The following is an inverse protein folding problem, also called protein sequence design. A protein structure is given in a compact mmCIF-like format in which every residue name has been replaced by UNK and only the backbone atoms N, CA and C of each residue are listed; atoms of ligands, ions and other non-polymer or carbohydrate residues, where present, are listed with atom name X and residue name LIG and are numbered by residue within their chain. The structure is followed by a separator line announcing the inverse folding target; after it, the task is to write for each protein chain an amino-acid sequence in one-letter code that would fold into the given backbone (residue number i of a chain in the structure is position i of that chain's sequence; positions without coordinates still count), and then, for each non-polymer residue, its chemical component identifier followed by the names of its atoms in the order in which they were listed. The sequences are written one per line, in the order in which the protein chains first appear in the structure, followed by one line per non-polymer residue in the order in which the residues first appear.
data_IF_380348593932
#
_entry.id   IF_380348593932
#
_cell.length_a   1.000
_cell.length_b   1.000
_cell.length_c   1.000
_cell.angle_alpha   90.00
_cell.angle_beta   90.00
_cell.angle_gamma   90.00
#
_symmetry.space_group_name_H-M   'P 1'
#
loop_
_entity.id
_entity.type
_entity.pdbx_description
1 polymer ?
#
# COMPACT_ATOMS: atom_id res chain seq x y z
N UNK A 1 17.42 28.07 -15.49
CA UNK A 1 18.92 27.55 -15.65
C UNK A 1 18.75 26.18 -14.89
N UNK A 2 19.26 25.19 -15.28
CA UNK A 2 19.20 23.72 -14.86
C UNK A 2 20.10 23.57 -13.85
N UNK A 3 19.79 22.84 -13.10
CA UNK A 3 20.84 22.34 -11.29
C UNK A 3 22.38 21.91 -12.35
N UNK A 4 22.81 21.45 -13.01
CA UNK A 4 23.55 21.06 -13.58
C UNK A 4 24.67 21.92 -13.90
N UNK A 5 23.86 23.36 -14.71
CA UNK A 5 24.19 24.34 -14.72
C UNK A 5 24.62 25.21 -13.45
N UNK A 6 24.32 25.33 -12.53
CA UNK A 6 24.00 25.97 -11.41
C UNK A 6 25.62 25.41 -10.09
N UNK A 7 25.17 23.80 -10.49
CA UNK A 7 26.50 23.21 -9.66
C UNK A 7 27.40 23.70 -10.87
N UNK A 8 28.08 23.28 -11.89
CA UNK A 8 28.92 24.09 -12.49
C UNK A 8 29.73 25.39 -11.85
N UNK A 9 28.74 26.51 -12.12
CA UNK A 9 29.07 27.90 -11.03
C UNK A 9 29.84 27.52 -10.18
N UNK A 10 28.70 27.14 -8.85
CA UNK A 10 29.69 26.82 -7.54
C UNK A 10 30.76 26.15 -7.80
N UNK A 11 31.45 24.84 -8.91
CA UNK A 11 32.23 24.13 -8.73
C UNK A 11 33.74 25.27 -9.15
N UNK A 12 33.63 26.60 -10.18
CA UNK A 12 33.62 26.92 -11.03
C UNK A 12 34.71 28.39 -9.77
N UNK A 13 33.73 28.89 -9.36
CA UNK A 13 34.16 29.73 -8.17
C UNK A 13 35.09 29.66 -7.15
N UNK A 14 35.93 30.38 -7.35
CA UNK A 14 37.10 30.51 -6.34
C UNK A 14 36.44 30.88 -5.01
N UNK A 15 35.54 31.41 -4.65
CA UNK A 15 34.78 32.35 -3.56
C UNK A 15 34.28 31.35 -2.57
N UNK A 16 34.01 29.66 -3.20
CA UNK A 16 33.07 28.73 -2.63
C UNK A 16 34.39 27.96 -1.89
N UNK A 17 34.17 27.30 -0.24
CA UNK A 17 35.29 26.48 0.03
C UNK A 17 35.25 24.84 -0.84
N UNK A 18 36.30 24.16 -0.48
CA UNK A 18 36.33 22.92 -1.04
C UNK A 18 35.19 22.15 -0.33
N UNK A 19 35.33 22.02 0.70
CA UNK A 19 34.32 21.12 1.59
C UNK A 19 32.82 21.34 1.10
N UNK A 20 32.78 22.61 0.52
CA UNK A 20 31.31 23.01 0.54
C UNK A 20 30.73 22.39 -1.00
N UNK A 21 31.77 22.26 -1.74
CA UNK A 21 32.11 22.03 -2.86
C UNK A 21 31.84 20.25 -3.09
N UNK A 22 32.36 19.94 -1.94
CA UNK A 22 32.32 18.30 -2.36
C UNK A 22 30.94 17.90 -1.53
N UNK A 23 30.26 18.70 -0.45
CA UNK A 23 29.11 18.44 0.12
C UNK A 23 28.09 18.45 -0.86
N UNK A 24 28.07 19.55 -1.71
CA UNK A 24 26.95 19.58 -2.75
C UNK A 24 27.09 19.17 -4.12
N UNK A 25 28.02 18.08 -4.63
CA UNK A 25 28.50 16.97 -5.44
C UNK A 25 28.26 15.84 -4.61
N UNK A 26 28.12 15.38 -3.56
CA UNK A 26 27.46 14.71 -2.98
C UNK A 26 26.55 14.30 -2.77
N UNK A 27 25.71 15.56 -2.76
CA UNK A 27 23.98 15.59 -2.54
C UNK A 27 23.60 15.21 -4.14
N UNK A 28 24.54 15.90 -5.37
CA UNK A 28 24.18 15.21 -6.63
C UNK A 28 24.06 14.29 -7.05
N UNK A 29 25.14 13.38 -6.23
CA UNK A 29 25.50 11.87 -6.86
C UNK A 29 24.36 10.89 -6.07
N UNK A 30 24.01 11.61 -4.59
CA UNK A 30 22.48 10.89 -4.01
C UNK A 30 21.53 11.04 -4.41
N UNK A 31 21.22 12.36 -5.26
CA UNK A 31 19.96 12.74 -5.67
C UNK A 31 19.57 12.29 -7.38
N UNK A 32 21.01 11.62 -7.71
CA UNK A 32 20.77 11.05 -9.23
C UNK A 32 20.56 9.42 -9.05
N UNK A 33 20.94 8.90 -8.03
CA UNK A 33 20.76 7.82 -7.27
C UNK A 33 19.57 7.19 -7.14
N UNK A 34 18.97 8.30 -6.51
CA UNK A 34 17.29 8.49 -6.08
C UNK A 34 16.38 8.77 -7.05
N UNK A 35 17.18 9.39 -7.92
CA UNK A 35 15.68 9.46 -9.21
C UNK A 35 15.43 8.27 -10.08
N UNK A 36 17.46 7.52 -10.54
CA UNK A 36 17.29 6.20 -10.86
C UNK A 36 16.33 5.34 -10.52
N UNK A 37 16.76 5.30 -8.78
CA UNK A 37 15.76 4.16 -8.28
C UNK A 37 14.01 4.07 -8.35
N UNK A 38 14.08 5.52 -8.18
CA UNK A 38 12.55 5.88 -8.75
C UNK A 38 12.02 5.16 -9.80
N UNK A 39 12.77 5.93 -10.77
CA UNK A 39 12.23 5.36 -12.61
C UNK A 39 12.64 4.07 -12.73
N UNK A 40 13.42 3.21 -11.66
CA UNK A 40 13.15 1.41 -12.15
C UNK A 40 12.20 1.71 -10.92
N UNK A 41 11.36 2.17 -10.15
CA UNK A 41 10.36 1.24 -9.34
C UNK A 41 9.08 1.77 -10.15
N UNK A 42 8.95 3.20 -10.58
CA UNK A 42 8.15 3.32 -11.42
C UNK A 42 7.87 2.26 -12.65
N UNK A 43 8.37 2.36 -13.39
CA UNK A 43 8.67 0.68 -14.53
C UNK A 43 8.20 -0.43 -13.46
N UNK A 44 9.02 -0.55 -12.81
CA UNK A 44 8.52 -2.36 -12.12
C UNK A 44 6.97 -2.05 -11.82
N UNK A 45 6.50 -1.35 -10.84
CA UNK A 45 5.18 -0.87 -10.40
C UNK A 45 4.28 -1.04 -12.08
N UNK A 46 4.72 -0.44 -12.98
CA UNK A 46 3.63 -0.23 -14.43
C UNK A 46 3.75 -1.83 -14.63
N UNK A 47 4.92 -2.21 -14.79
CA UNK A 47 4.44 -3.63 -15.29
C UNK A 47 3.82 -4.58 -14.21
N UNK A 48 3.86 -4.46 -13.15
CA UNK A 48 3.44 -5.49 -11.72
C UNK A 48 1.62 -4.78 -12.24
N UNK A 49 1.36 -3.29 -12.12
CA UNK A 49 -0.25 -3.57 -12.80
C UNK A 49 -0.37 -3.55 -13.77
N UNK A 50 -0.10 -3.53 -15.09
CA UNK A 50 -0.59 -4.28 -16.02
C UNK A 50 -0.78 -5.92 -16.03
N UNK A 51 -0.14 -6.69 -15.12
CA UNK A 51 -0.13 -8.23 -15.11
C UNK A 51 -1.64 -8.54 -14.43
N UNK A 52 -1.75 -7.75 -12.80
CA UNK A 52 -3.03 -7.60 -11.98
C UNK A 52 -4.50 -7.10 -12.79
N UNK A 53 -4.07 -6.18 -13.82
CA UNK A 53 -5.45 -5.68 -14.38
C UNK A 53 -5.50 -4.50 -13.92
N UNK A 54 -4.80 -4.00 -12.91
CA UNK A 54 -5.13 -2.25 -12.52
C UNK A 54 -4.85 -1.25 -13.29
N UNK A 55 -6.10 -0.34 -13.35
CA UNK A 55 -6.08 0.99 -14.63
C UNK A 55 -4.83 1.84 -14.20
N UNK A 56 -4.40 2.40 -15.29
CA UNK A 56 -3.03 3.29 -14.83
C UNK A 56 -3.45 4.87 -14.63
N UNK A 57 -4.80 4.56 -14.86
CA UNK A 57 -5.36 6.00 -14.39
C UNK A 57 -6.16 6.46 -13.40
N UNK A 58 -5.42 5.65 -12.29
CA UNK A 58 -6.32 6.04 -10.64
C UNK A 58 -4.68 6.96 -9.97
N UNK A 59 -4.52 8.55 -10.00
CA UNK A 59 -3.81 8.96 -9.71
C UNK A 59 -3.93 9.19 -7.74
N UNK A 60 -2.95 8.61 -7.43
CA UNK A 60 -2.08 8.42 -6.26
C UNK A 60 -2.44 9.94 -5.27
N UNK A 61 -3.57 10.83 -5.52
CA UNK A 61 -4.14 11.46 -5.39
C UNK A 61 -3.72 11.82 -3.45
N UNK A 62 -2.93 12.53 -2.86
CA UNK A 62 -3.18 12.81 -1.61
C UNK A 62 -3.91 13.74 -1.17
N UNK A 63 -5.08 13.83 -1.20
CA UNK A 63 -6.31 15.27 -0.68
C UNK A 63 -7.85 14.58 -0.73
N UNK A 64 -8.08 14.50 0.57
CA UNK A 64 -9.07 14.99 1.11
C UNK A 64 -10.10 16.10 0.28
N UNK A 65 -10.81 16.04 0.04
CA UNK A 65 -12.63 16.49 -0.11
C UNK A 65 -13.38 15.82 -0.84
N UNK A 66 -14.75 16.45 0.23
CA UNK A 66 -15.95 16.52 -0.61
C UNK A 66 -16.90 15.63 -1.08
N UNK A 67 -17.89 15.11 -0.11
CA UNK A 67 -19.51 14.82 -0.34
C UNK A 67 -19.74 14.91 -2.10
N UNK A 68 -20.15 13.91 -2.68
CA UNK A 68 -21.90 14.18 -2.74
C UNK A 68 -22.50 12.42 -3.33
N UNK A 69 -23.00 12.37 -1.99
CA UNK A 69 -24.38 11.21 -2.42
C UNK A 69 -24.78 11.97 -3.46
N UNK A 70 -25.62 10.79 -4.31
CA UNK A 70 -26.71 10.62 -5.19
C UNK A 70 -27.51 9.24 -4.98
N UNK A 71 -28.31 8.88 -4.28
CA UNK A 71 -29.24 8.08 -3.86
C UNK A 71 -30.12 7.79 -5.38
N UNK A 72 -30.22 6.37 -5.67
CA UNK A 72 -31.52 6.28 -5.97
C UNK A 72 -31.73 4.64 -5.80
N UNK A 73 -33.01 4.26 -4.75
CA UNK A 73 -33.59 3.20 -4.54
C UNK A 73 -34.24 2.72 -5.38
N UNK A 74 -34.22 1.59 -6.27
CA UNK A 74 -35.05 0.51 -6.82
C UNK A 74 -35.11 -1.07 -5.77
N UNK A 75 -36.18 -0.43 -5.08
CA UNK A 75 -36.53 -1.63 -3.77
C UNK A 75 -37.50 -2.28 -4.90
N UNK A 76 -37.02 -3.43 -5.10
CA UNK A 76 -37.71 -4.54 -5.34
C UNK A 76 -38.13 -6.22 -4.00
N UNK A 77 -38.85 -5.30 -3.00
CA UNK A 77 -39.18 -6.75 -2.19
C UNK A 77 -39.13 -7.81 -2.48
N UNK A 78 -38.61 -9.01 -2.07
CA UNK A 78 -39.42 -10.01 -1.72
C UNK A 78 -40.14 -10.58 -0.91
N UNK A 79 -41.19 -11.41 -0.19
CA UNK A 79 -41.46 -11.64 0.57
C UNK A 79 -41.06 -13.02 1.73
N UNK A 80 -41.40 -13.29 2.59
CA UNK A 80 -40.94 -13.47 3.96
C UNK A 80 -40.77 -14.78 3.74
N UNK A 81 -39.90 -15.77 3.33
CA UNK A 81 -39.47 -17.02 3.45
C UNK A 81 -38.25 -17.80 3.65
N UNK A 82 -38.03 -18.41 4.72
CA UNK A 82 -37.38 -19.44 5.87
C UNK A 82 -36.43 -19.12 6.47
N UNK A 83 -36.56 -18.88 8.04
CA UNK A 83 -35.57 -18.66 9.19
C UNK A 83 -34.30 -19.89 8.43
N UNK A 84 -33.67 -20.28 7.66
CA UNK A 84 -33.07 -21.66 7.15
C UNK A 84 -31.51 -21.05 6.89
N UNK A 85 -31.99 -19.99 6.01
CA UNK A 85 -30.66 -19.40 5.48
C UNK A 85 -29.56 -18.19 6.24
N UNK A 86 -29.91 -18.30 7.26
CA UNK A 86 -29.35 -16.94 7.81
C UNK A 86 -27.83 -17.18 8.35
N UNK A 87 -27.48 -18.65 8.57
CA UNK A 87 -25.87 -18.70 9.05
C UNK A 87 -25.24 -19.12 7.96
N UNK A 88 -26.08 -18.82 6.75
CA UNK A 88 -24.88 -19.07 5.34
C UNK A 88 -24.68 -17.58 4.66
N UNK A 89 -25.59 -16.99 4.66
CA UNK A 89 -25.43 -15.45 4.40
C UNK A 89 -24.76 -14.36 5.24
N UNK A 90 -24.56 -14.65 6.59
CA UNK A 90 -23.32 -14.20 7.66
C UNK A 90 -21.89 -14.50 7.67
N UNK A 91 -22.14 -15.80 7.07
CA UNK A 91 -20.59 -16.28 6.73
C UNK A 91 -20.29 -15.55 5.45
N UNK A 92 -21.18 -15.79 4.94
CA UNK A 92 -20.82 -15.42 3.15
C UNK A 92 -20.82 -13.45 2.95
N UNK A 93 -21.41 -12.55 3.98
CA UNK A 93 -20.86 -11.12 3.84
C UNK A 93 -19.72 -11.36 4.99
N UNK A 94 -19.35 -12.22 5.65
CA UNK A 94 -18.23 -11.88 6.44
C UNK A 94 -16.84 -12.15 5.65
N UNK A 95 -16.89 -12.92 4.91
CA UNK A 95 -16.05 -13.75 3.95
C UNK A 95 -15.79 -12.63 2.54
N UNK A 96 -17.14 -12.24 2.42
CA UNK A 96 -17.12 -11.06 1.37
C UNK A 96 -16.50 -9.68 1.77
N UNK A 97 -16.67 -9.58 2.85
CA UNK A 97 -15.80 -8.28 3.80
C UNK A 97 -14.34 -8.83 4.06
N UNK A 98 -14.03 -9.93 4.03
CA UNK A 98 -12.83 -10.06 4.52
C UNK A 98 -11.89 -10.58 3.10
N UNK A 99 -10.46 -10.06 3.40
CA UNK A 99 -9.62 -10.28 2.77
C UNK A 99 -8.47 -12.01 3.03
N UNK A 100 -7.62 -12.51 2.36
CA UNK A 100 -6.58 -13.04 2.45
C UNK A 100 -5.45 -12.75 2.00
N UNK A 101 -4.06 -12.08 3.03
CA UNK A 101 -2.74 -11.79 3.18
C UNK A 101 -2.18 -13.03 3.05
N UNK A 102 -1.38 -13.40 1.91
CA UNK A 102 -0.16 -14.24 1.81
C UNK A 102 0.48 -13.69 1.97
N UNK A 103 1.76 -14.67 2.32
CA UNK A 103 2.90 -14.47 2.68
C UNK A 103 4.05 -13.50 3.49
N UNK A 104 3.24 -13.12 4.65
CA UNK A 104 3.49 -12.26 5.40
C UNK A 104 4.72 -12.94 6.43
N UNK A 105 5.79 -12.63 6.49
CA UNK A 105 6.96 -13.25 7.17
C UNK A 105 6.53 -12.84 8.88
N UNK A 106 6.52 -14.60 9.65
CA UNK A 106 5.98 -14.41 11.08
C UNK A 106 6.94 -13.88 11.61
N UNK A 107 6.48 -13.49 13.03
CA UNK A 107 7.58 -13.06 14.49
C UNK A 107 7.99 -14.52 15.04
N UNK A 108 8.98 -15.23 15.04
CA UNK A 108 9.25 -15.89 15.70
C UNK A 108 9.77 -15.41 17.51
N UNK A 109 8.59 -14.95 17.84
CA UNK A 109 8.86 -14.69 19.20
C UNK A 109 7.68 -15.74 20.12
N UNK A 110 8.74 -16.29 21.73
CA UNK A 110 7.49 -17.11 22.39
C UNK A 110 6.23 -16.02 22.84
N UNK A 111 6.21 -14.61 22.73
CA UNK A 111 5.33 -13.62 23.83
C UNK A 111 4.30 -13.94 22.49
N UNK A 112 2.75 -14.45 22.99
CA UNK A 112 1.52 -13.75 22.34
C UNK A 112 1.17 -12.18 22.26
N UNK A 113 1.45 -11.89 22.83
CA UNK A 113 1.60 -10.27 22.87
C UNK A 113 2.31 -9.77 21.63
N UNK A 114 3.63 -10.11 21.68
CA UNK A 114 4.06 -9.54 20.78
C UNK A 114 3.83 -9.86 19.44
N UNK A 115 3.55 -11.38 19.29
CA UNK A 115 2.95 -11.63 17.88
C UNK A 115 2.01 -11.50 17.47
N UNK A 116 0.90 -11.45 18.32
CA UNK A 116 -0.48 -10.44 17.79
C UNK A 116 0.30 -9.26 17.30
N UNK A 117 0.90 -8.28 18.13
CA UNK A 117 1.07 -7.06 17.74
C UNK A 117 1.68 -6.74 16.27
N UNK A 118 2.30 -7.84 16.30
CA UNK A 118 3.39 -7.93 14.81
C UNK A 118 2.45 -8.15 13.82
N UNK A 119 1.46 -8.86 13.73
CA UNK A 119 0.38 -9.04 13.30
C UNK A 119 -0.90 -8.34 12.79
N UNK A 120 -0.71 -7.31 13.54
CA UNK A 120 -1.71 -6.38 13.39
C UNK A 120 -0.97 -5.00 12.58
N UNK A 121 0.33 -4.71 12.84
CA UNK A 121 0.80 -3.85 12.47
C UNK A 121 1.49 -4.56 10.93
N UNK A 122 1.72 -5.63 10.78
CA UNK A 122 2.05 -6.04 9.33
C UNK A 122 0.91 -5.90 8.79
N UNK A 123 -0.21 -6.19 8.92
CA UNK A 123 -1.54 -6.26 7.82
C UNK A 123 -1.60 -4.37 8.13
N UNK A 124 -1.64 -3.70 8.85
CA UNK A 124 -1.86 -2.28 8.74
C UNK A 124 -0.51 -1.56 7.84
N UNK A 125 0.24 -2.25 7.45
CA UNK A 125 1.15 -1.69 6.66
C UNK A 125 1.26 -2.03 5.30
N UNK A 126 0.70 -3.18 4.95
CA UNK A 126 0.37 -3.81 3.95
C UNK A 126 -0.96 -3.09 3.35
N UNK A 127 -2.15 -2.75 4.33
CA UNK A 127 -3.61 -2.47 3.67
C UNK A 127 -2.91 -0.77 3.72
N UNK A 128 -1.69 0.23 4.55
CA UNK A 128 -1.82 1.39 4.39
C UNK A 128 -1.09 1.54 2.75
N UNK A 129 0.36 0.65 2.41
CA UNK A 129 1.02 0.40 1.48
C UNK A 129 -0.02 0.49 -0.16
N UNK A 130 -1.24 -0.55 -0.10
CA UNK A 130 -2.24 -0.85 -0.91
C UNK A 130 -3.43 0.36 -1.39
N UNK A 131 -3.37 0.96 -0.48
CA UNK A 131 -4.30 2.43 -0.10
C UNK A 131 -5.41 2.05 -0.10
N UNK A 132 -5.74 1.25 1.38
CA UNK A 132 -6.70 0.80 1.77
C UNK A 132 -7.17 2.05 2.67
N UNK A 133 -8.69 3.04 2.65
CA UNK A 133 -9.00 2.97 3.57
C UNK A 133 -9.90 2.81 4.90
N UNK A 134 -9.95 1.97 4.98
CA UNK A 134 -10.24 0.89 6.36
C UNK A 134 -9.05 0.08 7.53
N UNK A 135 -9.82 0.23 8.59
CA UNK A 135 -8.99 -0.11 9.05
C UNK A 135 -9.29 -1.99 9.99
N UNK A 136 -8.82 -2.77 9.57
CA UNK A 136 -9.30 -4.47 9.76
C UNK A 136 -9.44 -4.28 11.30
N UNK A 137 -11.26 -4.80 11.39
CA UNK A 137 -11.82 -4.53 12.81
C UNK A 137 -10.92 -6.20 13.42
N UNK A 138 -10.50 -6.84 12.67
CA UNK A 138 -10.20 -8.29 13.23
C UNK A 138 -9.14 -8.39 12.47
N UNK A 139 -7.84 -9.33 12.71
CA UNK A 139 -6.90 -10.05 11.94
C UNK A 139 -6.59 -11.54 12.88
N UNK A 140 -6.79 -12.71 11.73
CA UNK A 140 -6.67 -13.73 12.00
C UNK A 140 -5.94 -14.43 11.42
N UNK A 141 -4.95 -15.11 12.33
CA UNK A 141 -3.77 -15.75 11.24
C UNK A 141 -4.36 -17.23 11.26
N UNK A 142 -4.24 -17.94 10.09
CA UNK A 142 -4.57 -18.52 9.77
C UNK A 142 -3.74 -19.77 10.32
N UNK A 143 -3.29 -20.49 11.08
CA UNK A 143 -2.01 -21.77 11.19
C UNK A 143 -2.33 -22.81 10.27
N UNK A 144 -1.86 -22.26 8.78
CA UNK A 144 -2.08 -23.17 7.37
C UNK A 144 -0.59 -23.98 7.40
N UNK A 145 -0.54 -25.63 8.26
CA UNK A 145 -0.61 -26.23 7.25
C UNK A 145 -2.37 -26.49 6.54
N UNK A 146 -2.14 -26.05 5.62
CA UNK A 146 -3.13 -25.86 4.79
C UNK A 146 -3.76 -27.05 4.72
N UNK A 147 -4.87 -27.50 5.43
CA UNK A 147 -5.88 -28.98 5.42
C UNK A 147 -6.34 -28.89 3.86
N UNK A 148 -5.66 -29.24 2.72
CA UNK A 148 -6.29 -29.49 1.67
C UNK A 148 -7.05 -30.49 1.45
N UNK A 149 -8.25 -29.75 1.75
CA UNK A 149 -9.64 -30.34 0.99
C UNK A 149 -9.50 -30.98 0.07
N UNK A 150 -9.35 -32.26 -0.88
CA UNK A 150 -9.61 -32.76 -1.60
C UNK A 150 -10.93 -32.82 -2.20
#
# INVERSE_FOLDING_TARGET
MSLTDALREVNDSSVVPSCIKKAFNTILDELTTVKQERDRLFRENLILRKKIGISLDTPVTDEDDGHNVVDDHNRSKPEPTTLAHLPDMERETERLRSIVISGVPELSSASIDRRVRYDILSVHNILFHIGVDCLPVSVYYTCARIIEFE
#
